data_IF_164483761888
#
_entry.id   IF_164483761888
#
_cell.length_a   1.000
_cell.length_b   1.000
_cell.length_c   1.000
_cell.angle_alpha   90.00
_cell.angle_beta   90.00
_cell.angle_gamma   90.00
#
_symmetry.space_group_name_H-M   'P 1'
#
loop_
_entity.id
_entity.type
_entity.pdbx_description
1 polymer ?
#
# COMPACT_ATOMS: atom_id res chain seq x y z
N UNK A 1 -13.30 73.40 7.68
CA UNK A 1 -14.21 73.38 6.90
C UNK A 1 -14.60 72.11 6.76
N UNK A 2 -15.86 71.86 7.43
CA UNK A 2 -17.14 71.16 7.42
C UNK A 2 -16.94 70.08 7.07
N UNK A 3 -17.57 68.94 7.51
CA UNK A 3 -18.78 68.57 8.38
C UNK A 3 -18.71 67.07 8.92
N UNK A 4 -19.06 66.19 9.36
CA UNK A 4 -19.53 65.27 10.31
C UNK A 4 -20.93 64.63 9.30
N UNK A 5 -21.08 62.96 9.63
CA UNK A 5 -21.83 62.14 9.55
C UNK A 5 -21.98 61.14 10.01
N UNK A 6 -22.29 60.87 11.20
CA UNK A 6 -22.11 59.59 12.11
C UNK A 6 -24.17 58.87 11.25
N UNK A 7 -24.03 57.85 11.34
CA UNK A 7 -24.81 56.64 11.34
C UNK A 7 -24.86 55.52 12.17
N UNK A 8 -25.81 55.74 13.11
CA UNK A 8 -25.46 53.90 14.16
C UNK A 8 -26.99 53.57 13.63
N UNK A 9 -27.49 52.50 13.27
CA UNK A 9 -28.38 51.68 13.50
C UNK A 9 -28.54 50.74 14.03
N UNK A 10 -29.20 50.69 15.76
CA UNK A 10 -29.13 49.32 16.16
C UNK A 10 -30.08 48.42 15.79
N UNK A 11 -30.44 47.17 15.63
CA UNK A 11 -31.30 46.61 15.26
C UNK A 11 -32.23 45.87 16.70
N UNK A 12 -33.13 45.79 16.48
CA UNK A 12 -33.72 45.31 17.80
C UNK A 12 -33.92 43.63 18.08
N UNK A 13 -33.73 42.96 19.38
CA UNK A 13 -33.98 41.64 19.90
C UNK A 13 -35.73 41.95 19.53
N UNK A 14 -36.32 40.73 19.19
CA UNK A 14 -37.46 40.82 19.47
C UNK A 14 -37.63 38.75 19.64
N UNK A 15 -38.15 38.24 21.41
CA UNK A 15 -38.39 37.15 22.06
C UNK A 15 -39.73 36.75 21.43
N UNK A 16 -39.67 35.58 21.29
CA UNK A 16 -40.85 35.00 20.75
C UNK A 16 -40.49 33.76 21.91
N UNK A 17 -41.49 33.75 23.36
CA UNK A 17 -42.12 33.11 23.99
C UNK A 17 -42.72 31.66 23.61
N UNK A 18 -42.31 30.75 23.23
CA UNK A 18 -43.37 29.77 23.21
C UNK A 18 -43.49 28.44 24.58
N UNK A 19 -45.11 28.90 24.59
CA UNK A 19 -45.84 28.37 25.86
C UNK A 19 -45.19 26.64 25.95
N UNK A 20 -44.99 26.40 27.04
CA UNK A 20 -45.34 24.74 27.32
C UNK A 20 -46.78 24.19 27.78
N UNK A 21 -47.57 23.97 27.10
CA UNK A 21 -48.75 22.77 27.41
C UNK A 21 -48.11 21.65 27.89
N UNK A 22 -47.82 21.11 29.02
CA UNK A 22 -47.96 20.13 30.05
C UNK A 22 -49.64 19.18 29.46
N UNK A 23 -49.48 17.77 29.00
CA UNK A 23 -50.73 17.71 28.54
C UNK A 23 -50.55 15.96 29.59
N UNK A 24 -51.00 15.96 30.82
CA UNK A 24 -50.71 14.77 31.56
C UNK A 24 -52.02 13.27 31.31
N UNK A 25 -51.30 12.21 30.48
CA UNK A 25 -52.04 11.24 29.95
C UNK A 25 -51.48 10.11 31.25
N UNK A 26 -52.17 9.36 31.98
CA UNK A 26 -52.41 8.06 32.85
C UNK A 26 -52.02 7.16 32.38
N UNK A 27 -51.28 6.33 33.27
CA UNK A 27 -50.73 5.35 33.05
C UNK A 27 -51.61 3.47 32.94
N UNK A 28 -51.56 3.44 31.88
CA UNK A 28 -52.01 1.65 32.45
C UNK A 28 -51.00 0.60 31.71
N UNK A 29 -50.71 0.34 32.88
CA UNK A 29 -49.92 -0.97 32.90
C UNK A 29 -50.25 -1.79 31.75
N UNK A 30 -49.20 -2.33 30.57
CA UNK A 30 -49.26 -3.57 30.26
C UNK A 30 -47.95 -3.94 30.41
N UNK A 31 -47.68 -5.38 31.79
CA UNK A 31 -46.21 -6.27 31.40
C UNK A 31 -46.04 -6.98 30.44
N UNK A 32 -45.35 -6.40 29.27
CA UNK A 32 -45.01 -7.45 28.53
C UNK A 32 -43.45 -8.14 28.70
N UNK A 33 -43.87 -9.43 29.34
CA UNK A 33 -42.97 -10.31 29.59
C UNK A 33 -41.45 -10.67 28.32
N UNK A 34 -40.77 -10.78 28.81
CA UNK A 34 -39.39 -11.04 27.94
C UNK A 34 -39.39 -12.44 27.42
N UNK A 35 -40.21 -12.51 25.58
CA UNK A 35 -39.76 -13.76 25.55
C UNK A 35 -38.53 -14.38 25.24
N UNK A 36 -38.06 -15.04 26.39
CA UNK A 36 -36.51 -15.51 25.24
C UNK A 36 -36.65 -16.72 24.35
N UNK A 37 -36.01 -16.02 23.20
CA UNK A 37 -35.99 -16.43 22.24
C UNK A 37 -34.79 -17.95 22.61
N UNK A 38 -35.05 -19.04 22.46
CA UNK A 38 -34.75 -20.06 22.67
C UNK A 38 -34.11 -20.30 21.03
N UNK A 39 -32.65 -20.25 20.63
CA UNK A 39 -32.18 -20.58 19.58
C UNK A 39 -31.05 -22.03 19.69
N UNK A 40 -32.37 -23.06 19.62
CA UNK A 40 -31.70 -24.14 20.06
C UNK A 40 -31.76 -24.57 18.22
N UNK A 41 -30.63 -24.60 17.66
CA UNK A 41 -30.03 -25.22 16.57
C UNK A 41 -29.79 -26.60 16.55
N UNK A 42 -30.67 -27.39 16.48
CA UNK A 42 -30.82 -29.14 16.26
C UNK A 42 -29.93 -29.33 14.72
N UNK A 43 -28.31 -29.10 15.67
CA UNK A 43 -27.42 -29.50 14.25
C UNK A 43 -26.39 -30.57 15.67
N UNK A 44 -26.82 -31.57 14.81
CA UNK A 44 -25.55 -32.85 15.43
C UNK A 44 -24.42 -32.63 15.70
N UNK A 45 -23.16 -32.55 16.32
CA UNK A 45 -22.06 -32.37 16.11
C UNK A 45 -21.84 -33.21 15.29
N UNK A 46 -20.68 -32.63 14.73
CA UNK A 46 -19.75 -33.20 13.66
C UNK A 46 -19.27 -34.71 14.42
N UNK A 47 -19.68 -35.77 13.62
CA UNK A 47 -18.86 -36.96 13.96
C UNK A 47 -17.31 -36.64 13.01
N UNK A 48 -16.59 -37.41 13.92
CA UNK A 48 -14.74 -37.66 13.09
C UNK A 48 -14.99 -38.84 12.74
N UNK A 49 -14.18 -38.77 11.22
CA UNK A 49 -13.88 -39.95 10.47
C UNK A 49 -13.70 -41.08 11.02
N UNK A 50 -14.40 -41.85 10.71
CA UNK A 50 -14.47 -43.32 11.62
C UNK A 50 -12.68 -44.12 10.53
N UNK A 51 -12.32 -43.33 10.33
CA UNK A 51 -10.32 -44.42 10.11
C UNK A 51 -9.92 -43.24 9.54
N UNK A 52 -8.88 -42.93 10.68
CA UNK A 52 -7.48 -42.35 10.40
C UNK A 52 -6.56 -43.56 9.10
N UNK A 53 -6.04 -43.18 7.99
CA UNK A 53 -4.99 -44.23 7.49
C UNK A 53 -3.54 -44.04 7.90
N UNK A 54 -3.84 -45.44 8.53
CA UNK A 54 -2.07 -45.93 9.06
C UNK A 54 -1.11 -45.41 8.55
N UNK A 55 -0.09 -44.70 9.11
CA UNK A 55 1.22 -44.36 8.69
C UNK A 55 2.31 -45.20 8.12
N UNK A 56 2.15 -46.49 8.22
CA UNK A 56 2.69 -47.73 8.09
C UNK A 56 2.91 -48.24 6.58
N UNK A 57 2.60 -47.68 5.33
CA UNK A 57 2.75 -48.25 4.46
C UNK A 57 3.94 -47.57 3.72
N UNK A 58 5.14 -47.49 4.00
CA UNK A 58 6.14 -47.17 2.63
C UNK A 58 6.55 -47.40 1.81
N UNK A 59 5.33 -46.96 0.65
CA UNK A 59 5.32 -47.11 -1.09
C UNK A 59 7.07 -47.10 -1.38
N UNK A 60 7.92 -47.72 -1.91
CA UNK A 60 9.17 -47.81 -2.24
C UNK A 60 9.29 -47.55 -4.06
N UNK A 61 9.30 -46.54 -4.06
CA UNK A 61 9.57 -45.67 -5.72
C UNK A 61 10.86 -46.10 -6.03
N UNK A 62 11.09 -47.14 -6.88
CA UNK A 62 12.05 -47.35 -7.58
C UNK A 62 12.23 -46.32 -8.62
N UNK A 63 13.36 -45.62 -8.51
CA UNK A 63 13.87 -44.36 -9.43
C UNK A 63 13.88 -45.15 -10.94
N UNK A 64 13.06 -44.39 -11.82
CA UNK A 64 12.97 -44.44 -13.04
C UNK A 64 15.00 -44.64 -13.54
N UNK A 65 15.11 -45.83 -14.55
CA UNK A 65 16.37 -45.73 -15.28
C UNK A 65 16.43 -45.29 -16.54
N UNK A 66 16.86 -43.98 -16.00
CA UNK A 66 17.07 -42.47 -17.33
C UNK A 66 18.70 -43.25 -17.87
N UNK A 67 18.51 -42.77 -18.75
CA UNK A 67 20.14 -43.27 -19.75
C UNK A 67 21.24 -42.75 -19.19
N UNK A 68 22.16 -43.14 -19.23
CA UNK A 68 23.70 -42.97 -18.49
C UNK A 68 24.16 -42.02 -18.80
N UNK A 69 24.97 -41.08 -18.49
CA UNK A 69 25.51 -39.87 -19.10
C UNK A 69 26.86 -39.63 -19.57
N UNK A 70 27.12 -39.59 -20.81
CA UNK A 70 28.18 -39.92 -21.04
C UNK A 70 29.91 -39.58 -20.13
N UNK A 71 31.05 -40.30 -20.34
CA UNK A 71 31.95 -39.99 -19.57
C UNK A 71 32.22 -38.65 -19.32
N UNK A 72 32.67 -37.87 -18.17
CA UNK A 72 33.38 -36.71 -18.18
C UNK A 72 34.82 -36.73 -18.20
N UNK A 73 35.48 -35.90 -19.07
CA UNK A 73 36.66 -36.27 -19.90
C UNK A 73 37.74 -35.93 -18.56
N UNK A 74 38.62 -36.61 -18.90
CA UNK A 74 39.44 -37.00 -17.64
C UNK A 74 40.51 -35.95 -17.33
N UNK A 75 40.93 -35.00 -15.82
CA UNK A 75 41.76 -34.16 -15.82
C UNK A 75 42.89 -34.66 -15.77
N UNK A 76 43.89 -33.93 -16.54
CA UNK A 76 45.45 -34.15 -17.03
C UNK A 76 45.89 -33.86 -15.41
N UNK A 77 46.68 -34.65 -15.05
CA UNK A 77 47.16 -34.45 -13.45
C UNK A 77 48.29 -32.63 -13.22
N UNK A 78 47.03 -32.06 -12.08
CA UNK A 78 47.95 -30.69 -11.99
C UNK A 78 49.00 -30.97 -11.03
N UNK A 79 50.12 -29.73 -10.94
CA UNK A 79 51.16 -29.68 -10.05
C UNK A 79 51.18 -30.17 -8.61
N UNK A 80 51.73 -30.48 -7.72
CA UNK A 80 51.69 -30.81 -6.57
C UNK A 80 51.19 -30.04 -5.30
N UNK A 81 49.88 -30.05 -5.29
CA UNK A 81 49.95 -28.93 -4.27
C UNK A 81 50.28 -29.03 -2.92
N UNK A 82 51.12 -28.28 -2.01
CA UNK A 82 51.64 -27.90 -1.31
C UNK A 82 50.84 -27.90 0.22
N UNK A 83 51.36 -28.59 0.84
CA UNK A 83 50.15 -29.19 1.98
C UNK A 83 50.12 -27.92 2.78
N UNK A 84 48.94 -27.59 3.64
CA UNK A 84 48.78 -25.88 4.17
C UNK A 84 48.54 -27.15 5.75
N UNK A 85 49.58 -26.73 6.26
CA UNK A 85 49.54 -27.07 7.82
C UNK A 85 47.66 -26.95 8.35
N UNK A 86 47.51 -27.41 9.16
CA UNK A 86 46.20 -27.33 10.26
C UNK A 86 46.33 -26.11 10.85
N UNK A 87 45.65 -25.23 11.40
CA UNK A 87 45.26 -24.34 12.19
C UNK A 87 45.90 -23.00 12.55
N UNK A 88 45.22 -22.22 11.66
CA UNK A 88 45.22 -20.82 12.55
C UNK A 88 43.56 -20.37 12.36
N UNK A 89 43.41 -20.19 13.06
CA UNK A 89 41.68 -19.38 13.15
C UNK A 89 42.14 -18.19 12.18
N UNK A 90 40.63 -18.42 11.16
CA UNK A 90 40.52 -17.42 10.33
C UNK A 90 40.61 -15.69 11.53
N UNK A 91 41.57 -15.03 10.96
CA UNK A 91 41.67 -13.76 11.51
C UNK A 91 40.22 -12.82 10.92
N UNK A 92 38.88 -12.27 11.68
CA UNK A 92 38.01 -11.53 11.34
C UNK A 92 38.71 -10.61 10.72
N UNK A 93 38.43 -10.35 9.15
CA UNK A 93 39.10 -8.99 8.73
C UNK A 93 38.78 -7.88 9.75
N UNK A 94 39.79 -6.90 9.88
CA UNK A 94 39.74 -5.73 10.78
C UNK A 94 38.78 -4.97 10.46
N UNK A 95 37.53 -4.87 11.06
CA UNK A 95 36.73 -3.40 10.66
C UNK A 95 37.43 -2.28 10.43
N UNK A 96 37.94 -2.09 9.25
CA UNK A 96 38.70 -0.66 9.05
C UNK A 96 38.31 0.77 9.66
N UNK A 97 39.19 0.90 10.47
CA UNK A 97 39.39 1.89 11.31
C UNK A 97 39.22 3.29 10.65
N UNK A 98 38.14 4.36 11.05
CA UNK A 98 37.97 5.05 10.52
C UNK A 98 39.08 6.16 10.32
N UNK A 99 39.44 6.60 8.96
CA UNK A 99 40.54 7.21 8.46
C UNK A 99 40.98 8.33 9.60
N UNK A 100 41.93 8.65 10.29
CA UNK A 100 42.60 9.81 10.72
C UNK A 100 42.30 10.73 10.40
N UNK A 101 41.57 12.19 10.84
CA UNK A 101 41.41 13.28 10.44
C UNK A 101 42.75 13.70 10.78
N UNK A 102 43.00 14.77 9.49
CA UNK A 102 44.60 15.97 9.15
C UNK A 102 44.40 16.79 10.04
N UNK A 103 45.22 17.52 10.50
CA UNK A 103 45.12 18.77 11.76
C UNK A 103 44.00 20.07 11.35
N UNK A 104 43.45 19.99 12.26
CA UNK A 104 42.22 20.86 12.15
C UNK A 104 40.90 20.32 11.07
N UNK A 105 40.77 18.83 11.24
CA UNK A 105 39.63 18.28 10.44
C UNK A 105 38.99 17.31 11.27
N UNK A 106 37.62 17.24 11.39
CA UNK A 106 36.98 16.55 12.09
C UNK A 106 36.08 15.50 11.69
N UNK A 107 36.03 14.32 11.84
CA UNK A 107 35.14 12.83 11.39
C UNK A 107 33.93 12.97 11.56
N UNK A 108 33.04 13.14 11.07
CA UNK A 108 31.27 12.88 11.31
C UNK A 108 31.00 11.39 10.92
N UNK A 109 31.13 10.58 11.86
CA UNK A 109 30.72 9.36 11.21
C UNK A 109 28.92 9.05 11.72
N UNK A 110 28.50 8.70 10.96
CA UNK A 110 26.70 9.02 10.86
C UNK A 110 26.06 7.53 10.96
N UNK A 111 25.13 7.22 11.94
CA UNK A 111 23.97 6.02 11.49
C UNK A 111 22.66 6.47 11.61
N UNK A 112 22.17 5.36 11.44
CA UNK A 112 20.56 5.54 11.94
C UNK A 112 20.08 3.77 11.78
N UNK A 113 19.13 3.76 12.78
CA UNK A 113 18.13 3.26 13.38
C UNK A 113 16.38 3.30 13.10
N UNK A 114 15.92 2.43 12.83
CA UNK A 114 14.48 2.43 13.15
C UNK A 114 14.07 2.87 14.45
N UNK A 115 14.50 2.46 15.28
CA UNK A 115 13.60 2.92 16.83
C UNK A 115 15.33 3.02 17.60
N UNK A 116 15.64 3.39 18.90
CA UNK A 116 16.68 3.05 19.79
C UNK A 116 17.02 1.79 20.13
N UNK A 117 16.49 0.82 19.87
CA UNK A 117 17.18 -0.81 20.46
C UNK A 117 17.18 -1.59 19.10
N UNK A 118 16.36 -0.96 18.32
CA UNK A 118 16.89 -1.71 16.45
C UNK A 118 17.96 -1.55 16.06
N UNK A 119 18.13 -2.62 15.15
CA UNK A 119 19.47 -2.69 14.40
C UNK A 119 19.97 -1.60 13.51
N UNK A 120 20.96 -1.04 13.00
CA UNK A 120 21.20 0.16 12.08
C UNK A 120 20.30 -0.19 10.51
N UNK A 121 20.39 0.49 10.06
CA UNK A 121 19.62 0.68 8.67
C UNK A 121 21.02 0.25 7.56
N UNK A 122 21.00 0.06 7.19
CA UNK A 122 22.08 -0.73 6.28
C UNK A 122 22.11 -0.28 4.92
N UNK A 123 20.69 0.15 4.59
CA UNK A 123 21.22 0.97 2.75
C UNK A 123 20.10 1.49 2.76
N UNK A 124 19.86 2.34 1.61
CA UNK A 124 18.75 3.18 1.03
C UNK A 124 18.79 4.45 2.22
N UNK A 125 19.77 4.67 2.67
CA UNK A 125 19.90 6.26 3.28
C UNK A 125 20.33 6.95 2.55
N UNK A 126 19.83 8.76 2.54
CA UNK A 126 20.69 9.61 1.96
C UNK A 126 20.76 10.81 3.09
N UNK A 127 22.14 10.54 3.05
CA UNK A 127 22.79 11.95 3.79
C UNK A 127 23.11 13.15 3.24
N UNK A 128 22.38 14.32 4.21
CA UNK A 128 23.23 15.96 3.72
C UNK A 128 23.14 16.27 4.94
N UNK A 129 24.63 16.70 4.80
CA UNK A 129 25.32 18.07 5.21
C UNK A 129 25.33 19.36 4.74
N UNK A 130 24.59 20.22 5.77
CA UNK A 130 24.48 21.68 5.12
C UNK A 130 25.23 22.42 6.54
N UNK A 131 25.32 23.63 6.02
CA UNK A 131 26.18 24.80 6.93
C UNK A 131 24.79 25.00 7.80
N UNK A 132 25.69 25.58 8.96
CA UNK A 132 23.95 26.32 9.95
C UNK A 132 23.57 27.39 9.56
N UNK A 133 24.29 28.40 9.07
CA UNK A 133 23.89 29.38 8.70
C UNK A 133 23.18 29.34 6.93
N UNK A 134 22.05 29.76 6.91
CA UNK A 134 21.48 30.39 5.63
C UNK A 134 22.72 31.43 4.82
N UNK A 135 22.43 30.94 3.52
CA UNK A 135 23.01 32.13 3.08
C UNK A 135 22.38 33.23 2.19
N UNK A 136 23.03 34.17 1.82
CA UNK A 136 22.42 35.86 1.26
C UNK A 136 20.43 35.25 0.67
N UNK A 137 20.74 34.42 0.55
CA UNK A 137 19.35 34.18 -0.58
C UNK A 137 18.23 33.46 0.63
N UNK A 138 18.32 32.74 2.17
CA UNK A 138 17.55 32.22 3.10
C UNK A 138 18.01 30.67 2.83
N UNK A 139 18.81 30.40 1.85
CA UNK A 139 18.95 28.68 1.90
C UNK A 139 20.21 28.27 2.41
N UNK A 140 19.94 27.15 2.76
CA UNK A 140 21.07 26.50 3.57
C UNK A 140 21.81 25.62 2.62
N UNK A 141 23.54 26.26 2.66
CA UNK A 141 24.22 25.95 1.71
C UNK A 141 24.40 24.20 1.95
N UNK A 142 24.16 22.92 0.69
CA UNK A 142 24.56 21.90 0.82
C UNK A 142 25.85 21.32 0.85
N UNK A 143 26.95 21.34 1.92
CA UNK A 143 28.22 20.92 1.83
C UNK A 143 28.34 19.49 1.54
N UNK A 144 28.16 18.56 1.35
CA UNK A 144 28.00 17.13 1.22
C UNK A 144 26.82 16.26 1.19
N UNK A 145 27.02 15.23 0.21
CA UNK A 145 25.93 13.87 0.20
C UNK A 145 26.51 12.49 0.26
N UNK A 146 26.15 11.82 0.93
CA UNK A 146 25.90 10.51 0.93
C UNK A 146 25.09 9.26 1.08
N UNK A 147 25.34 8.11 0.69
CA UNK A 147 24.69 7.69 0.40
C UNK A 147 25.23 5.87 0.99
N UNK A 148 25.83 6.16 1.89
CA UNK A 148 25.82 5.23 2.48
C UNK A 148 25.54 4.75 3.64
N UNK A 149 25.62 3.54 4.18
CA UNK A 149 24.94 2.98 5.35
C UNK A 149 25.35 3.79 6.65
N UNK A 150 26.73 3.75 6.93
CA UNK A 150 27.47 4.26 7.56
C UNK A 150 28.71 4.90 7.44
N UNK A 151 28.33 6.75 6.44
CA UNK A 151 29.43 7.74 6.51
C UNK A 151 30.09 8.10 7.39
N UNK A 152 31.43 8.34 6.86
CA UNK A 152 32.34 9.10 7.30
C UNK A 152 32.70 10.28 6.77
N UNK A 153 32.08 11.25 7.11
CA UNK A 153 32.06 12.60 6.49
C UNK A 153 33.21 13.51 7.25
N UNK A 154 34.29 14.27 6.37
CA UNK A 154 35.47 14.35 6.65
C UNK A 154 34.92 15.95 6.57
N UNK A 155 34.79 16.94 7.66
CA UNK A 155 34.53 18.54 7.99
C UNK A 155 35.41 19.32 8.65
N UNK A 156 35.94 20.43 8.47
CA UNK A 156 36.52 21.63 9.72
C UNK A 156 35.28 21.26 10.92
N UNK A 157 36.13 21.74 11.98
CA UNK A 157 35.43 21.47 12.82
C UNK A 157 34.48 22.62 13.46
N UNK A 158 33.00 22.82 13.42
CA UNK A 158 31.86 24.04 13.26
C UNK A 158 30.77 22.84 13.46
N UNK A 159 29.34 23.80 13.74
CA UNK A 159 28.39 23.79 13.76
C UNK A 159 27.69 23.41 11.90
N UNK A 160 26.95 21.73 11.97
CA UNK A 160 26.52 21.72 10.62
C UNK A 160 24.84 21.18 10.75
N UNK A 161 23.73 21.54 9.80
CA UNK A 161 22.48 20.49 10.05
C UNK A 161 23.16 19.21 8.92
N UNK A 162 22.55 18.40 9.84
CA UNK A 162 22.46 17.09 9.28
C UNK A 162 20.99 16.63 8.88
N UNK A 163 20.73 16.22 7.60
CA UNK A 163 19.68 15.92 7.24
C UNK A 163 19.65 14.01 6.63
N UNK A 164 19.39 13.76 7.43
CA UNK A 164 18.85 11.74 6.68
C UNK A 164 17.30 11.18 5.92
N UNK A 165 17.52 10.76 5.33
CA UNK A 165 16.47 10.60 4.56
C UNK A 165 16.48 9.19 3.96
N UNK A 166 15.42 8.19 4.12
CA UNK A 166 14.75 7.09 3.27
C UNK A 166 13.81 6.77 3.00
N UNK A 167 13.53 6.60 2.09
CA UNK A 167 12.34 7.00 1.45
C UNK A 167 11.72 8.34 1.94
N UNK A 168 10.37 7.88 2.08
CA UNK A 168 9.37 9.37 2.89
C UNK A 168 9.63 9.99 4.24
N UNK A 169 10.58 9.05 4.89
CA UNK A 169 11.47 9.54 6.48
C UNK A 169 12.66 10.33 6.36
N UNK A 170 12.21 11.05 7.35
CA UNK A 170 13.36 11.56 7.30
C UNK A 170 13.39 12.17 8.66
N UNK A 171 15.34 12.58 9.10
CA UNK A 171 15.17 13.55 11.00
C UNK A 171 16.10 14.56 10.17
N UNK A 172 16.08 15.79 10.93
CA UNK A 172 17.37 16.75 10.59
C UNK A 172 17.64 17.15 12.25
N UNK A 173 18.84 17.19 12.16
CA UNK A 173 19.35 17.88 14.02
C UNK A 173 20.43 18.25 13.44
N UNK A 174 20.66 19.31 14.10
CA UNK A 174 22.18 20.01 14.41
C UNK A 174 22.99 19.45 15.47
N UNK A 175 24.66 19.34 14.21
CA UNK A 175 25.52 18.63 15.33
C UNK A 175 26.86 19.19 15.20
N UNK A 176 27.69 19.72 16.29
CA UNK A 176 28.49 20.45 16.38
C UNK A 176 30.14 19.62 16.65
N UNK A 177 30.47 19.52 15.53
CA UNK A 177 31.72 18.80 14.98
C UNK A 177 33.26 19.27 15.57
N UNK A 178 33.33 18.29 16.34
CA UNK A 178 35.15 19.02 17.28
C UNK A 178 36.15 18.22 16.13
N UNK A 179 37.29 18.76 16.23
CA UNK A 179 38.26 18.21 16.15
C UNK A 179 38.79 16.91 16.08
N UNK A 180 37.94 16.04 16.37
CA UNK A 180 38.07 14.64 16.27
C UNK A 180 37.19 13.69 15.76
N UNK A 181 37.00 12.18 16.20
CA UNK A 181 35.94 11.54 15.61
C UNK A 181 34.42 11.60 16.59
N UNK A 182 33.54 12.62 15.68
CA UNK A 182 32.14 12.25 16.36
C UNK A 182 31.23 11.46 15.88
N UNK A 183 30.60 10.39 16.62
CA UNK A 183 29.61 9.92 15.96
C UNK A 183 28.13 9.96 16.51
N UNK A 184 27.08 9.95 15.72
CA UNK A 184 26.01 10.56 15.61
C UNK A 184 24.91 9.57 15.47
N UNK A 185 24.23 9.22 15.75
CA UNK A 185 23.17 8.14 15.88
C UNK A 185 21.74 8.63 15.25
N UNK A 186 20.70 8.44 14.19
CA UNK A 186 19.34 9.19 14.06
C UNK A 186 18.94 7.91 14.00
N UNK A 187 17.39 8.57 14.72
CA UNK A 187 16.37 7.45 15.15
C UNK A 187 15.16 7.76 13.97
N UNK A 188 15.39 6.79 12.66
CA UNK A 188 14.24 6.75 11.82
C UNK A 188 12.68 6.25 12.11
N UNK A 189 11.73 6.28 12.53
CA UNK A 189 10.69 5.33 12.85
C UNK A 189 9.99 4.97 11.37
N UNK A 190 11.21 4.27 10.28
CA UNK A 190 10.15 3.36 9.66
C UNK A 190 9.57 2.34 9.52
N UNK A 191 9.00 2.12 9.10
CA UNK A 191 8.18 0.71 8.58
C UNK A 191 8.25 0.45 6.70
N UNK A 192 8.43 -0.62 6.22
CA UNK A 192 8.05 -1.21 4.95
C UNK A 192 7.07 -1.34 5.03
N UNK A 193 5.81 -1.08 3.38
CA UNK A 193 4.74 -1.44 3.24
C UNK A 193 4.59 -1.87 1.86
N UNK A 194 4.52 -2.94 1.83
CA UNK A 194 4.09 -3.93 0.21
C UNK A 194 2.72 -3.96 0.27
N UNK A 195 2.67 -3.58 -1.19
CA UNK A 195 0.65 -3.55 -0.94
C UNK A 195 0.52 -4.75 -2.78
N UNK A 196 -0.20 -5.99 -2.66
CA UNK A 196 -1.22 -6.87 -3.51
C UNK A 196 -2.58 -6.78 -3.66
N UNK A 197 -2.94 -6.91 -4.82
CA UNK A 197 -3.94 -7.28 -4.82
C UNK A 197 -4.82 -8.85 -5.26
N UNK A 198 -5.90 -8.93 -4.97
CA UNK A 198 -6.42 -10.52 -5.33
C UNK A 198 -7.96 -10.45 -5.87
N UNK A 199 -8.35 -11.74 -6.97
CA UNK A 199 -9.75 -11.64 -6.54
C UNK A 199 -9.88 -12.77 -6.69
N UNK A 200 -10.75 -13.56 -5.49
CA UNK A 200 -10.49 -14.91 -5.11
C UNK A 200 -9.14 -15.10 -4.49
N UNK A 201 -8.74 -16.23 -5.23
CA UNK A 201 -7.18 -16.58 -4.99
C UNK A 201 -6.34 -16.04 -6.10
N UNK A 202 -6.79 -15.65 -7.16
CA UNK A 202 -6.21 -14.85 -8.65
C UNK A 202 -5.15 -13.91 -8.04
N UNK A 203 -4.02 -13.56 -8.20
CA UNK A 203 -3.30 -12.31 -8.06
C UNK A 203 -3.64 -11.53 -9.47
N UNK A 204 -3.99 -10.54 -9.02
CA UNK A 204 -4.71 -9.61 -9.87
C UNK A 204 -2.91 -8.81 -11.03
N UNK A 205 -2.85 -9.11 -11.70
CA UNK A 205 -1.18 -8.08 -12.55
C UNK A 205 -1.60 -6.95 -12.39
N UNK A 206 -0.33 -6.17 -12.11
CA UNK A 206 0.59 -5.28 -11.39
C UNK A 206 -0.47 -3.53 -12.50
N UNK A 207 -0.46 -3.96 -13.70
CA UNK A 207 -0.49 -2.88 -14.72
C UNK A 207 -2.50 -2.96 -14.38
N UNK A 208 -3.26 -3.75 -13.92
CA UNK A 208 -4.64 -3.62 -13.73
C UNK A 208 -4.90 -3.13 -11.85
N UNK A 209 -4.27 -2.91 -11.29
CA UNK A 209 -4.16 -2.26 -10.43
C UNK A 209 -3.75 -1.62 -9.66
N UNK A 210 -4.17 -0.35 -8.70
CA UNK A 210 -2.94 1.06 -8.14
C UNK A 210 -3.98 0.85 -6.62
N UNK A 211 -2.80 2.18 -6.16
CA UNK A 211 -3.01 1.66 -4.99
C UNK A 211 -2.84 3.47 -4.76
N UNK A 212 -3.72 3.94 -3.44
CA UNK A 212 -3.16 5.36 -3.07
C UNK A 212 -3.29 4.90 -1.58
N UNK A 213 -2.17 6.21 -1.55
CA UNK A 213 -2.02 5.50 0.57
C UNK A 213 -2.20 7.07 1.26
N UNK A 214 -2.99 6.85 2.04
CA UNK A 214 -3.51 8.50 3.12
C UNK A 214 -3.21 8.26 4.34
N UNK A 215 -2.10 9.05 4.84
CA UNK A 215 -1.86 9.23 6.27
C UNK A 215 -3.52 9.11 7.57
N UNK A 216 -3.73 8.40 8.36
CA UNK A 216 -4.42 8.53 9.22
C UNK A 216 -5.68 7.19 9.12
N UNK A 217 -6.92 7.39 9.26
CA UNK A 217 -8.18 6.33 9.20
C UNK A 217 -9.25 6.85 8.17
N UNK A 218 -9.35 6.10 7.33
CA UNK A 218 -10.72 6.57 6.05
C UNK A 218 -11.68 6.84 6.71
N UNK A 219 -12.24 6.69 8.41
CA UNK A 219 -13.07 7.07 9.06
C UNK A 219 -12.76 8.75 9.94
N UNK A 220 -11.54 9.62 9.14
CA UNK A 220 -11.50 10.84 10.02
C UNK A 220 -12.32 11.81 8.82
N UNK A 221 -13.06 11.60 8.50
CA UNK A 221 -14.12 12.04 8.06
C UNK A 221 -13.86 13.62 7.05
N UNK A 222 -12.06 13.72 6.73
CA UNK A 222 -11.76 15.11 5.92
C UNK A 222 -11.35 14.22 5.16
N UNK A 223 -11.97 14.57 3.68
CA UNK A 223 -11.26 14.72 2.29
C UNK A 223 -9.46 15.03 2.86
N UNK A 224 -8.32 14.46 2.29
CA UNK A 224 -7.33 14.32 2.27
C UNK A 224 -6.92 13.93 0.98
N UNK A 225 -5.69 15.21 0.32
CA UNK A 225 -4.86 14.35 -0.80
C UNK A 225 -3.69 12.88 -0.25
N UNK A 226 -3.68 12.20 -1.16
CA UNK A 226 -2.96 11.09 -1.26
C UNK A 226 -1.39 11.86 -0.70
N UNK A 227 -0.86 11.05 0.68
CA UNK A 227 0.36 10.94 0.92
C UNK A 227 1.41 10.51 -0.68
N UNK A 228 0.63 9.24 -1.10
CA UNK A 228 1.72 8.93 -2.31
C UNK A 228 0.20 8.32 -3.45
N UNK A 229 -0.30 9.05 -4.42
CA UNK A 229 -1.13 8.42 -5.18
C UNK A 229 -1.31 7.62 -5.98
N UNK A 230 -0.42 7.01 -6.33
CA UNK A 230 -0.15 6.01 -7.44
C UNK A 230 1.05 4.78 -7.08
N UNK A 231 0.84 3.55 -6.29
CA UNK A 231 1.87 2.75 -5.72
C UNK A 231 1.65 1.66 -6.61
N UNK A 232 2.47 1.37 -7.55
CA UNK A 232 2.14 -0.37 -7.89
C UNK A 232 2.60 -1.54 -7.38
N UNK A 233 1.60 -2.27 -7.49
CA UNK A 233 1.68 -3.82 -6.65
C UNK A 233 2.79 -4.26 -6.86
N UNK A 234 3.25 -4.87 -5.41
CA UNK A 234 4.79 -5.44 -4.96
C UNK A 234 5.51 -4.83 -4.83
N UNK A 235 5.64 -3.41 -5.20
CA UNK A 235 6.53 -2.27 -4.44
C UNK A 235 6.74 -2.53 -3.39
N UNK A 236 7.87 -2.01 -2.53
CA UNK A 236 8.24 -2.00 -1.32
C UNK A 236 8.55 -0.06 -1.10
N UNK A 237 7.61 0.27 -0.11
CA UNK A 237 7.61 1.35 0.32
C UNK A 237 7.67 1.88 1.63
N UNK A 238 8.83 2.55 2.37
CA UNK A 238 9.37 3.49 3.14
C UNK A 238 8.17 4.22 4.01
N UNK A 239 7.88 4.17 4.58
CA UNK A 239 6.72 5.16 5.39
C UNK A 239 7.07 5.67 7.05
N UNK A 240 6.84 6.82 7.20
CA UNK A 240 6.60 6.76 8.82
C UNK A 240 5.84 5.93 9.86
N UNK A 241 6.38 5.59 10.88
CA UNK A 241 5.15 4.74 11.59
C UNK A 241 4.04 5.49 11.91
N UNK A 242 3.07 4.99 11.70
CA UNK A 242 1.76 5.39 11.94
C UNK A 242 0.79 4.85 11.31
N UNK A 243 -0.53 5.07 11.35
CA UNK A 243 -1.68 4.49 11.16
C UNK A 243 -2.29 5.76 9.67
N UNK A 244 -2.24 4.73 8.45
CA UNK A 244 -2.78 5.20 7.24
C UNK A 244 -3.93 4.21 7.20
N UNK A 245 -4.71 4.66 5.65
CA UNK A 245 -5.67 4.04 4.80
C UNK A 245 -5.60 4.24 3.17
N UNK A 246 -5.50 2.74 2.63
CA UNK A 246 -5.29 2.40 1.22
C UNK A 246 -6.51 2.45 0.29
N UNK A 247 -6.27 3.46 -0.65
CA UNK A 247 -7.64 2.79 -1.67
C UNK A 247 -7.00 2.00 -2.54
N UNK A 248 -7.21 0.69 -3.00
CA UNK A 248 -7.08 0.05 -4.05
C UNK A 248 -7.74 0.00 -4.99
N UNK A 249 -7.84 0.45 -6.34
CA UNK A 249 -8.29 -0.09 -7.65
C UNK A 249 -8.30 -0.72 -8.47
N UNK A 250 -9.16 -1.62 -9.11
CA UNK A 250 -8.91 -2.83 -9.74
C UNK A 250 -9.54 -2.65 -11.35
N UNK A 251 -8.87 -1.82 -12.04
CA UNK A 251 -9.59 -1.35 -13.36
C UNK A 251 -9.41 0.16 -13.02
N UNK A 252 -10.65 0.93 -14.62
CA UNK A 252 -10.93 2.20 -13.96
C UNK A 252 -12.25 2.53 -14.18
N UNK A 253 -12.86 1.71 -13.35
CA UNK A 253 -14.61 1.61 -12.88
C UNK A 253 -14.53 1.53 -11.60
N UNK A 254 -15.92 1.00 -11.15
CA UNK A 254 -15.97 0.79 -9.80
C UNK A 254 -15.58 -0.28 -8.71
N UNK A 255 -14.56 -0.99 -9.15
CA UNK A 255 -13.90 -2.01 -8.15
C UNK A 255 -12.85 -1.16 -7.24
N UNK A 256 -13.28 -0.76 -6.11
CA UNK A 256 -12.67 0.33 -5.03
C UNK A 256 -12.64 -0.78 -3.71
N UNK A 257 -11.67 -0.41 -2.97
CA UNK A 257 -11.51 -1.28 -1.73
C UNK A 257 -10.67 -0.18 -1.06
N UNK A 258 -11.27 0.24 0.56
CA UNK A 258 -10.73 0.74 1.42
C UNK A 258 -10.13 0.28 2.56
N UNK A 259 -8.72 0.24 3.29
CA UNK A 259 -8.79 -0.58 4.45
C UNK A 259 -7.67 0.22 5.16
N UNK A 260 -8.00 0.00 6.21
CA UNK A 260 -6.80 0.91 7.33
C UNK A 260 -5.52 -0.16 7.43
N UNK A 261 -4.60 0.44 7.83
CA UNK A 261 -3.34 -0.60 7.88
C UNK A 261 -2.70 0.24 9.13
N UNK A 262 -1.76 -0.33 9.77
CA UNK A 262 -0.59 -0.10 10.60
C UNK A 262 0.94 -0.06 10.17
N UNK A 263 1.86 0.87 10.22
CA UNK A 263 3.09 0.49 9.91
C UNK A 263 3.58 0.61 10.49
N UNK A 264 4.58 -0.32 11.44
CA UNK A 264 5.35 -0.14 12.70
C UNK A 264 6.71 -0.19 12.37
N UNK A 265 7.64 0.35 12.81
CA UNK A 265 8.95 0.99 12.70
C UNK A 265 10.05 -0.37 13.08
N UNK A 266 10.85 -0.43 12.05
CA UNK A 266 11.84 -1.75 11.53
C UNK A 266 11.09 -3.19 11.15
N UNK A 267 9.66 -2.64 10.54
CA UNK A 267 9.17 -3.76 10.22
C UNK A 267 8.47 -3.89 8.85
N UNK A 268 8.43 -4.60 8.01
CA UNK A 268 7.98 -4.88 7.08
C UNK A 268 6.31 -5.07 6.94
N UNK A 269 5.16 -4.37 6.08
CA UNK A 269 3.82 -4.58 6.33
C UNK A 269 3.48 -5.51 5.21
N UNK A 270 3.49 -6.73 4.72
CA UNK A 270 2.33 -7.22 4.20
C UNK A 270 1.40 -7.18 3.42
N UNK A 271 0.13 -6.36 3.44
CA UNK A 271 -1.02 -6.48 2.96
C UNK A 271 -1.46 -6.64 1.01
N UNK A 272 -2.81 -7.75 1.47
CA UNK A 272 -2.91 -7.83 0.44
C UNK A 272 -4.53 -7.94 0.28
N UNK A 273 -5.11 -6.48 -0.42
CA UNK A 273 -6.83 -6.38 -0.89
C UNK A 273 -7.48 -7.52 -1.99
N UNK A 274 -8.45 -8.16 -1.38
CA UNK A 274 -9.40 -8.66 -2.07
C UNK A 274 -10.54 -7.82 -2.73
N UNK A 275 -10.30 -7.87 -3.67
CA UNK A 275 -11.54 -7.26 -4.69
C UNK A 275 -12.74 -8.16 -4.84
N UNK A 276 -14.10 -7.69 -4.80
CA UNK A 276 -14.66 -8.69 -5.29
C UNK A 276 -15.21 -8.65 -6.71
N UNK A 277 -14.76 -8.76 -7.64
CA UNK A 277 -15.28 -8.26 -8.99
C UNK A 277 -14.57 -9.19 -9.78
N UNK A 278 -15.07 -8.58 -11.09
CA UNK A 278 -14.40 -9.60 -12.53
C UNK A 278 -14.09 -8.96 -13.67
N UNK A 279 -13.96 -9.00 -14.40
CA UNK A 279 -13.47 -8.37 -16.09
C UNK A 279 -14.48 -9.17 -16.96
N UNK A 280 -15.55 -8.02 -17.72
CA UNK A 280 -16.42 -8.40 -18.70
C UNK A 280 -15.87 -7.52 -19.75
N UNK A 281 -16.18 -8.58 -20.97
CA UNK A 281 -15.75 -7.69 -22.28
C UNK A 281 -17.25 -7.88 -22.71
N UNK A 282 -17.41 -6.32 -23.46
CA UNK A 282 -18.96 -5.98 -23.97
C UNK A 282 -18.47 -6.54 -25.72
N UNK A 283 -19.59 -7.03 -26.17
CA UNK A 283 -19.97 -6.92 -27.18
C UNK A 283 -21.54 -6.62 -28.10
N UNK A 284 -21.35 -5.91 -29.02
CA UNK A 284 -22.80 -5.51 -29.69
C UNK A 284 -22.76 -6.51 -30.86
N UNK A 285 -24.06 -7.43 -30.72
CA UNK A 285 -24.06 -8.27 -32.54
C UNK A 285 -25.24 -8.27 -33.03
N UNK A 286 -25.45 -8.76 -34.34
CA UNK A 286 -26.49 -8.41 -34.82
C UNK A 286 -27.14 -9.85 -34.55
N UNK A 287 -26.62 -10.95 -34.48
CA UNK A 287 -27.16 -12.08 -34.11
C UNK A 287 -26.22 -13.04 -32.82
N UNK A 288 -26.73 -13.61 -32.14
CA UNK A 288 -26.20 -14.63 -30.94
C UNK A 288 -24.79 -15.55 -31.63
N UNK A 289 -23.80 -14.87 -31.05
CA UNK A 289 -22.55 -15.51 -31.53
C UNK A 289 -22.12 -14.96 -32.75
N UNK A 290 -22.47 -13.98 -33.55
CA UNK A 290 -21.81 -13.12 -34.28
C UNK A 290 -21.11 -12.36 -34.41
N UNK A 291 -20.26 -11.53 -35.57
CA UNK A 291 -18.85 -10.91 -34.99
C UNK A 291 -19.77 -9.24 -34.15
N UNK A 292 -18.71 -8.75 -33.75
CA UNK A 292 -18.97 -7.48 -32.87
C UNK A 292 -19.20 -6.14 -33.65
N UNK A 293 -19.91 -5.68 -33.68
CA UNK A 293 -20.22 -4.28 -34.53
C UNK A 293 -19.30 -3.58 -33.59
N UNK A 294 -18.33 -2.91 -35.19
CA UNK A 294 -17.66 -1.52 -34.86
C UNK A 294 -18.14 -0.32 -34.12
N UNK A 295 -17.22 0.68 -33.97
CA UNK A 295 -18.00 1.80 -33.25
C UNK A 295 -18.86 2.31 -32.24
N UNK A 296 -19.39 1.17 -31.57
CA UNK A 296 -20.40 1.51 -30.66
C UNK A 296 -19.77 2.15 -29.23
N UNK A 297 -20.92 2.94 -28.92
CA UNK A 297 -20.70 3.55 -27.59
C UNK A 297 -21.06 2.85 -26.48
N UNK A 298 -20.54 2.23 -25.40
CA UNK A 298 -20.83 1.41 -24.66
C UNK A 298 -21.13 2.26 -23.31
N UNK A 299 -21.93 2.56 -22.65
CA UNK A 299 -22.27 3.10 -21.32
C UNK A 299 -22.87 1.87 -20.34
N UNK A 300 -22.03 1.22 -19.20
CA UNK A 300 -22.34 0.44 -18.14
C UNK A 300 -23.52 1.36 -16.49
N UNK A 301 -24.06 1.03 -16.77
CA UNK A 301 -25.14 1.94 -15.44
C UNK A 301 -25.34 0.29 -14.49
N UNK A 302 -25.42 1.12 -13.27
CA UNK A 302 -25.72 0.30 -12.07
C UNK A 302 -27.55 0.26 -12.00
N UNK A 303 -27.98 -0.41 -10.65
CA UNK A 303 -29.47 -0.87 -10.96
C UNK A 303 -30.06 1.10 -10.34
N UNK A 304 -28.95 1.34 -9.96
CA UNK A 304 -29.37 2.56 -9.45
C UNK A 304 -29.91 4.14 -10.48
N UNK A 305 -29.09 3.55 -11.72
CA UNK A 305 -29.41 4.08 -12.74
C UNK A 305 -27.55 5.19 -13.27
N UNK A 306 -26.65 5.20 -12.25
CA UNK A 306 -25.44 5.71 -12.20
C UNK A 306 -24.79 5.16 -13.38
N UNK A 307 -24.11 5.71 -14.06
CA UNK A 307 -23.16 5.64 -15.15
C UNK A 307 -21.68 5.44 -14.37
N UNK A 308 -21.49 3.75 -14.18
CA UNK A 308 -20.56 3.22 -13.96
C UNK A 308 -19.10 3.39 -14.76
N UNK A 309 -19.25 3.23 -16.21
CA UNK A 309 -18.03 3.12 -17.08
C UNK A 309 -18.65 3.49 -19.20
N UNK A 310 -17.88 4.14 -19.24
CA UNK A 310 -18.37 4.62 -20.70
C UNK A 310 -16.92 4.31 -21.30
N UNK A 311 -17.11 3.77 -22.82
CA UNK A 311 -16.54 2.98 -23.13
C UNK A 311 -16.55 3.24 -24.84
N UNK A 312 -15.70 3.12 -25.95
CA UNK A 312 -15.70 2.99 -27.53
C UNK A 312 -15.03 2.29 -28.04
N UNK A 313 -15.91 1.13 -28.70
CA UNK A 313 -15.43 -0.19 -29.16
C UNK A 313 -15.97 -1.16 -29.63
N UNK A 314 -15.36 -2.37 -30.49
CA UNK A 314 -16.12 -3.49 -30.63
C UNK A 314 -16.08 -4.30 -29.25
N UNK A 315 -14.81 -4.25 -28.86
CA UNK A 315 -14.26 -5.16 -27.19
C UNK A 315 -13.86 -4.41 -26.60
N UNK A 316 -14.87 -3.90 -25.83
CA UNK A 316 -13.97 -3.41 -24.55
C UNK A 316 -13.75 -3.69 -23.48
N UNK A 317 -13.09 -4.11 -22.68
CA UNK A 317 -13.22 -4.47 -21.34
C UNK A 317 -13.59 -3.71 -19.83
N UNK A 318 -14.58 -4.01 -19.44
CA UNK A 318 -14.51 -3.08 -17.75
C UNK A 318 -14.30 -4.33 -16.69
N UNK A 319 -13.56 -3.52 -15.85
CA UNK A 319 -13.54 -4.16 -14.61
C UNK A 319 -14.60 -3.63 -13.68
N UNK A 320 -15.86 -4.87 -13.34
CA UNK A 320 -16.38 -4.40 -12.48
C UNK A 320 -16.67 -5.31 -11.03
N UNK A 321 -17.03 -4.24 -10.18
CA UNK A 321 -17.25 -5.14 -8.76
C UNK A 321 -18.54 -6.01 -8.99
N UNK A 322 -19.11 -7.13 -8.27
CA UNK A 322 -19.46 -7.92 -8.18
C UNK A 322 -21.25 -7.39 -7.97
N UNK A 323 -22.05 -7.79 -8.69
CA UNK A 323 -23.84 -6.59 -8.47
C UNK A 323 -24.12 -7.01 -10.10
N UNK A 324 -25.18 -6.46 -9.82
CA UNK A 324 -25.90 -6.57 -11.13
C UNK A 324 -25.64 -5.20 -11.60
N UNK A 325 -26.03 -5.27 -13.24
CA UNK A 325 -25.60 -3.81 -14.03
C UNK A 325 -26.44 -4.05 -15.52
N UNK A 326 -27.04 -3.24 -16.10
CA UNK A 326 -27.32 -2.80 -18.01
C UNK A 326 -25.84 -2.53 -18.52
N UNK A 327 -25.53 -3.27 -19.54
CA UNK A 327 -24.77 -2.66 -20.84
C UNK A 327 -25.87 -1.71 -21.46
N UNK A 328 -25.74 0.12 -21.87
CA UNK A 328 -26.18 0.76 -23.31
C UNK A 328 -25.23 0.19 -24.08
N UNK A 329 -25.30 0.16 -25.32
CA UNK A 329 -24.81 -0.06 -26.27
C UNK A 329 -25.68 0.68 -27.86
N UNK A 330 -24.79 1.73 -28.03
CA UNK A 330 -25.16 3.04 -28.97
C UNK A 330 -24.57 2.52 -30.22
N UNK A 331 -24.86 2.71 -31.21
CA UNK A 331 -24.61 2.52 -32.77
C UNK A 331 -25.37 2.59 -33.97
N UNK A 332 -24.94 3.60 -34.75
CA UNK A 332 -25.52 4.10 -35.81
C UNK A 332 -26.75 4.71 -35.60
N UNK A 333 -26.47 5.69 -34.27
CA UNK A 333 -27.97 6.10 -33.42
C UNK A 333 -28.85 5.12 -33.22
N UNK A 334 -28.71 3.63 -33.06
CA UNK A 334 -29.68 3.06 -32.56
C UNK A 334 -29.29 2.53 -31.19
N UNK A 335 -29.88 2.36 -29.93
CA UNK A 335 -30.01 2.06 -28.52
C UNK A 335 -30.10 0.76 -28.17
N UNK A 336 -29.43 -0.31 -28.10
CA UNK A 336 -29.78 -1.64 -27.82
C UNK A 336 -29.28 -1.39 -25.90
N UNK A 337 -29.85 -2.48 -25.44
CA UNK A 337 -29.41 -2.82 -24.17
C UNK A 337 -29.52 -4.17 -23.99
N UNK A 338 -28.65 -4.11 -22.45
CA UNK A 338 -28.86 -6.06 -21.88
C UNK A 338 -28.36 -6.11 -20.73
N UNK A 339 -29.27 -6.28 -19.32
CA UNK A 339 -29.06 -6.35 -18.25
C UNK A 339 -28.18 -7.92 -17.78
N UNK A 340 -27.13 -7.66 -16.92
CA UNK A 340 -26.30 -8.68 -16.79
C UNK A 340 -25.49 -8.95 -15.07
N UNK A 341 -25.21 -9.79 -14.74
CA UNK A 341 -25.14 -10.16 -13.50
C UNK A 341 -23.53 -10.45 -13.39
N UNK A 342 -22.31 -9.49 -12.41
CA UNK A 342 -20.98 -9.95 -12.12
C UNK A 342 -21.41 -10.92 -10.89
N UNK A 343 -20.18 -11.80 -11.17
CA UNK A 343 -19.76 -12.76 -10.05
C UNK A 343 -18.26 -12.51 -9.86
N UNK A 344 -17.73 -12.76 -8.61
CA UNK A 344 -16.87 -12.31 -8.15
C UNK A 344 -15.54 -13.22 -8.47
N UNK A 345 -14.60 -13.09 -9.58
CA UNK A 345 -13.89 -14.01 -9.58
C UNK A 345 -13.87 -14.65 -11.11
N UNK A 346 -15.07 -14.50 -11.66
CA UNK A 346 -15.97 -15.21 -13.00
C UNK A 346 -15.77 -14.55 -14.45
N UNK A 347 -15.24 -14.07 -15.00
CA UNK A 347 -14.57 -13.08 -15.94
C UNK A 347 -15.79 -13.51 -17.22
N UNK A 348 -16.25 -12.85 -18.21
CA UNK A 348 -16.86 -13.25 -18.98
C UNK A 348 -17.60 -11.92 -19.97
N UNK A 349 -18.21 -12.59 -20.85
CA UNK A 349 -18.70 -11.81 -22.44
C UNK A 349 -19.96 -11.37 -21.98
N UNK A 350 -20.23 -9.98 -22.58
CA UNK A 350 -21.88 -10.16 -22.43
C UNK A 350 -22.15 -9.63 -23.83
N UNK A 351 -22.91 -10.32 -24.52
CA UNK A 351 -23.45 -9.68 -26.02
C UNK A 351 -24.82 -9.12 -25.44
N UNK A 352 -24.57 -7.86 -26.06
CA UNK A 352 -26.22 -7.49 -26.57
C UNK A 352 -26.45 -7.47 -28.08
N UNK A 353 -27.70 -7.80 -28.17
CA UNK A 353 -27.98 -7.93 -29.33
C UNK A 353 -28.76 -6.79 -30.49
N UNK A 354 -28.50 -6.30 -31.09
CA UNK A 354 -28.75 -5.36 -32.32
C UNK A 354 -30.41 -5.55 -33.04
N UNK A 355 -31.37 -5.53 -32.26
CA UNK A 355 -32.36 -6.12 -32.87
C UNK A 355 -33.43 -5.76 -31.81
#
# INVERSE_FOLDING_TARGET
MMTTGRGFTRFRRSGRLWLVLALSCPLTGLSMSPAAAQLFSDRPPPVPPASVPDPGAAVSLAPPSGPIPPPAPQALPGPPVAAIPPGAPAAIPPVAAPPAAAPNQGVLSLSARFGKDLPNINGGLVWRVFADRPDESGAFKMLREDRGATPNIVLPPGTYVVHVALGLVSAVRSVNLKPETDRESFVLPAGGLRLEGRVGTSKIPQNQISFAIYKGSQFDGRERAPLVPNVAAGDMLMLPEGTYYIVSNYGDANSVVRSDIRVQAGKLTDVTVTHRAAVITLKLVSDKGGEALANTAWSVINPGGDVIKESIGAFPKVVLSEGDYRAIAKNEGKVFERSFSVVNGVDGEVEVLAR
#
